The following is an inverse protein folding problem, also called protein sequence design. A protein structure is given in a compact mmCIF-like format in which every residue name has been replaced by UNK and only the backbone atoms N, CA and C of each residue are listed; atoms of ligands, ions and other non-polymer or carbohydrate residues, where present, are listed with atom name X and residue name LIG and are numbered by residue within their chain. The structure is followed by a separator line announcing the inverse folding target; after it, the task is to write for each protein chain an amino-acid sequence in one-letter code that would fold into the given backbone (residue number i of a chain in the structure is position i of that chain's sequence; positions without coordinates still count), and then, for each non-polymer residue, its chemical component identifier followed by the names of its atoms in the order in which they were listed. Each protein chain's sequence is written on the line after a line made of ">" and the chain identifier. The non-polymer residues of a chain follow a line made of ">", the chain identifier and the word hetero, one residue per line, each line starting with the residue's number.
data_IF_600564563825
#
_entry.id   IF_600564563825
#
_cell.length_a   1.000
_cell.length_b   1.000
_cell.length_c   1.000
_cell.angle_alpha   90.00
_cell.angle_beta   90.00
_cell.angle_gamma   90.00
#
_symmetry.space_group_name_H-M   'P 1'
#
loop_
_entity.id
_entity.type
_entity.pdbx_description
1 polymer ?
#
# COMPACT_ATOMS: atom_id res chain seq x y z
N UNK A 1 14.42 -3.32 16.02
CA UNK A 1 14.58 -4.98 15.48
C UNK A 1 14.03 -5.19 13.73
N UNK A 2 14.48 -5.61 13.44
CA UNK A 2 14.04 -6.15 12.37
C UNK A 2 12.64 -7.36 12.18
N UNK A 3 11.83 -6.95 11.87
CA UNK A 3 10.32 -7.74 11.64
C UNK A 3 11.03 -9.31 10.69
N UNK A 4 11.69 -9.92 11.40
CA UNK A 4 11.47 -10.96 10.48
C UNK A 4 10.46 -12.25 10.59
N UNK A 5 9.45 -11.56 10.08
CA UNK A 5 7.69 -12.06 10.47
C UNK A 5 7.59 -12.67 8.94
N UNK A 6 8.14 -13.12 8.16
CA UNK A 6 7.91 -14.08 7.12
C UNK A 6 8.92 -14.80 6.38
N UNK A 7 9.19 -15.75 6.93
CA UNK A 7 9.52 -17.31 6.68
C UNK A 7 8.61 -17.49 5.40
N UNK A 8 9.06 -17.84 4.44
CA UNK A 8 8.01 -18.43 3.59
C UNK A 8 8.04 -19.63 3.67
N UNK A 9 6.86 -20.63 3.39
CA UNK A 9 6.30 -21.61 3.85
C UNK A 9 7.23 -22.41 2.77
N UNK A 10 7.55 -21.80 1.76
CA UNK A 10 8.33 -22.36 0.80
C UNK A 10 9.23 -23.52 0.83
N UNK A 11 10.06 -23.74 1.34
CA UNK A 11 11.69 -24.07 1.74
C UNK A 11 11.20 -25.28 2.13
N UNK A 12 10.88 -25.82 3.44
CA UNK A 12 10.95 -26.98 4.14
C UNK A 12 10.31 -27.81 4.07
N UNK A 13 8.95 -27.59 3.80
CA UNK A 13 7.67 -28.29 3.75
C UNK A 13 7.18 -28.52 1.97
N UNK A 14 8.01 -28.21 0.94
CA UNK A 14 7.67 -28.41 -0.53
C UNK A 14 7.46 -29.73 -0.98
N UNK A 15 7.51 -30.90 0.17
CA UNK A 15 7.27 -32.25 -0.31
C UNK A 15 6.27 -33.13 0.43
N UNK A 16 5.64 -32.51 1.24
CA UNK A 16 5.13 -32.49 2.29
C UNK A 16 3.20 -33.17 2.38
N UNK A 17 2.66 -32.03 1.94
CA UNK A 17 1.50 -31.63 1.71
C UNK A 17 1.08 -29.96 1.33
N UNK A 18 -0.15 -29.71 0.41
CA UNK A 18 -0.33 -28.35 0.70
C UNK A 18 -1.23 -27.68 1.74
N UNK A 19 -0.94 -26.81 1.89
CA UNK A 19 -1.36 -25.95 3.34
C UNK A 19 -3.01 -25.06 3.25
N UNK A 20 -4.41 -25.63 3.39
CA UNK A 20 -5.07 -24.76 3.68
C UNK A 20 -6.02 -24.34 4.21
N UNK A 21 -5.63 -24.63 5.41
CA UNK A 21 -5.15 -24.08 6.54
C UNK A 21 -4.51 -24.06 7.69
N UNK A 22 -4.57 -23.10 8.71
CA UNK A 22 -3.61 -22.40 10.11
C UNK A 22 -4.20 -22.28 11.29
N UNK A 23 -4.11 -23.13 11.99
CA UNK A 23 -4.57 -22.41 13.35
C UNK A 23 -3.20 -21.88 14.42
N UNK A 24 -3.32 -20.47 14.42
CA UNK A 24 -2.21 -19.90 15.51
C UNK A 24 -2.55 -19.71 16.92
N UNK A 25 -2.10 -20.73 17.38
CA UNK A 25 -2.25 -20.22 19.26
C UNK A 25 -1.22 -19.27 19.76
N UNK A 26 -1.48 -18.50 21.02
CA UNK A 26 -0.51 -18.46 22.13
C UNK A 26 -1.32 -18.34 23.34
N UNK A 27 -0.53 -19.87 24.17
CA UNK A 27 -1.27 -20.72 24.62
C UNK A 27 -2.52 -21.14 24.88
N UNK A 28 -3.75 -21.35 25.01
CA UNK A 28 -5.06 -21.24 24.90
C UNK A 28 -5.90 -20.38 23.88
N UNK A 29 -5.35 -19.43 23.41
CA UNK A 29 -6.20 -18.41 23.31
C UNK A 29 -5.74 -18.67 21.43
N UNK A 30 -6.33 -18.39 20.67
CA UNK A 30 -6.57 -18.84 19.32
C UNK A 30 -6.31 -17.06 18.61
N UNK A 31 -5.30 -16.77 17.72
CA UNK A 31 -5.27 -15.29 17.20
C UNK A 31 -5.27 -15.85 15.60
N UNK A 32 -6.82 -14.50 15.25
CA UNK A 32 -7.38 -14.57 13.89
C UNK A 32 -6.03 -14.62 13.01
N UNK A 33 -5.93 -15.73 11.75
CA UNK A 33 -4.92 -15.57 11.28
C UNK A 33 -4.97 -15.80 9.44
N UNK A 34 -4.28 -15.73 8.50
CA UNK A 34 -4.76 -15.54 7.13
C UNK A 34 -3.52 -16.14 6.55
N UNK A 35 -4.06 -17.06 5.66
CA UNK A 35 -2.82 -17.75 4.37
C UNK A 35 -3.09 -16.87 3.01
N UNK A 36 -2.09 -16.32 2.47
CA UNK A 36 -1.85 -15.69 1.21
C UNK A 36 -1.21 -16.63 0.00
N UNK A 37 -1.78 -16.96 -0.97
CA UNK A 37 -1.82 -17.44 -2.24
C UNK A 37 -0.40 -16.00 -2.86
N UNK A 38 0.48 -15.51 -3.16
CA UNK A 38 1.16 -14.50 -3.78
C UNK A 38 1.72 -14.66 -5.26
N UNK A 39 1.50 -16.16 -5.63
CA UNK A 39 2.05 -16.07 -7.14
C UNK A 39 0.63 -16.29 -7.87
N UNK A 40 -0.26 -16.87 -7.47
CA UNK A 40 -1.84 -17.40 -7.93
C UNK A 40 -1.96 -18.83 -8.31
N UNK A 41 -0.90 -19.30 -7.69
CA UNK A 41 -0.70 -21.27 -7.60
C UNK A 41 -1.73 -21.64 -6.98
N UNK A 42 -2.99 -21.21 -6.41
CA UNK A 42 -3.50 -21.91 -5.33
C UNK A 42 -3.19 -22.55 -4.46
N UNK A 43 -2.01 -22.21 -3.90
CA UNK A 43 -1.22 -22.76 -2.81
C UNK A 43 -0.97 -21.83 -1.88
N UNK A 44 -1.05 -21.92 -0.52
CA UNK A 44 -0.11 -20.75 0.38
C UNK A 44 0.78 -20.65 0.46
N UNK A 45 1.70 -19.35 0.21
CA UNK A 45 3.01 -19.05 0.33
C UNK A 45 3.37 -18.58 1.87
N UNK A 46 2.48 -17.75 2.28
CA UNK A 46 2.58 -16.92 3.40
C UNK A 46 1.05 -16.64 5.00
N UNK A 47 2.01 -17.19 5.94
CA UNK A 47 0.75 -17.05 7.14
C UNK A 47 0.90 -15.67 7.53
N UNK A 48 -0.07 -15.23 7.52
CA UNK A 48 -0.04 -13.73 8.36
C UNK A 48 -0.90 -13.75 9.90
N UNK A 49 -0.40 -13.52 10.94
CA UNK A 49 -1.38 -13.04 11.85
C UNK A 49 -0.66 -11.11 12.39
N UNK A 50 -1.88 -11.10 13.26
CA UNK A 50 -1.24 -9.45 14.20
C UNK A 50 -1.32 -10.03 15.39
N UNK A 51 -0.72 -9.95 16.34
CA UNK A 51 -0.53 -9.93 17.96
C UNK A 51 0.83 -8.61 18.64
N UNK A 52 -0.09 -8.51 19.98
CA UNK A 52 0.83 -7.37 20.48
C UNK A 52 1.78 -8.41 21.42
N UNK A 53 2.91 -7.83 21.53
CA UNK A 53 4.31 -8.25 22.21
C UNK A 53 4.80 -7.14 22.95
N UNK A 54 4.15 -7.35 23.93
CA UNK A 54 5.26 -6.38 25.25
C UNK A 54 6.67 -5.93 24.93
N UNK A 55 6.86 -4.79 25.27
CA UNK A 55 8.52 -4.97 25.29
C UNK A 55 9.00 -5.71 26.39
N UNK A 56 10.48 -6.43 26.14
CA UNK A 56 11.04 -7.45 26.76
C UNK A 56 10.06 -8.69 26.79
N UNK A 57 9.00 -9.16 26.31
CA UNK A 57 8.22 -10.21 26.59
C UNK A 57 8.92 -11.50 25.07
N UNK A 58 8.56 -12.54 25.80
CA UNK A 58 8.63 -13.56 24.63
C UNK A 58 7.78 -13.88 24.86
N UNK A 59 6.56 -14.29 23.71
CA UNK A 59 5.54 -15.35 23.37
C UNK A 59 5.94 -16.67 22.70
N UNK A 60 5.14 -17.50 22.95
CA UNK A 60 5.66 -19.20 22.66
C UNK A 60 4.25 -19.23 21.84
N UNK A 61 3.88 -19.21 20.27
CA UNK A 61 3.08 -19.61 19.19
C UNK A 61 3.18 -21.06 19.08
N UNK A 62 2.11 -21.95 19.08
CA UNK A 62 1.01 -23.29 18.72
C UNK A 62 0.90 -22.90 16.96
N UNK A 63 1.85 -22.86 16.22
CA UNK A 63 1.02 -23.13 14.81
C UNK A 63 0.62 -24.40 14.45
N UNK A 64 -0.47 -25.08 14.07
CA UNK A 64 -0.63 -26.16 13.23
C UNK A 64 -1.25 -25.66 11.46
N UNK A 65 -1.13 -26.56 10.84
CA UNK A 65 -1.21 -26.43 9.22
C UNK A 65 -1.65 -27.56 8.85
N UNK A 66 -2.21 -27.73 7.77
CA UNK A 66 -3.62 -28.84 7.70
C UNK A 66 -3.83 -28.59 5.93
N UNK A 67 -3.90 -29.63 5.01
CA UNK A 67 -4.54 -29.93 4.28
C UNK A 67 -5.67 -29.94 4.09
N UNK A 68 -6.81 -30.00 5.33
CA UNK A 68 -8.09 -29.85 5.23
C UNK A 68 -8.07 -28.61 5.08
N UNK A 69 -9.45 -28.38 4.18
CA UNK A 69 -9.99 -26.87 4.36
C UNK A 69 -11.09 -26.74 5.62
N UNK A 70 -11.21 -25.59 6.10
CA UNK A 70 -11.60 -24.94 6.98
C UNK A 70 -12.67 -24.00 6.58
N UNK A 71 -13.92 -24.29 7.55
CA UNK A 71 -14.96 -23.08 7.21
C UNK A 71 -15.12 -21.94 8.23
N UNK A 72 -13.69 -22.22 8.82
CA UNK A 72 -13.46 -21.25 9.89
C UNK A 72 -13.07 -19.27 9.00
N UNK A 73 -13.94 -18.40 9.72
CA UNK A 73 -13.49 -17.22 9.09
C UNK A 73 -13.53 -16.16 10.16
N UNK A 74 -12.81 -15.45 10.35
CA UNK A 74 -12.36 -14.48 11.23
C UNK A 74 -13.19 -12.90 10.66
N UNK A 75 -13.48 -12.22 11.70
CA UNK A 75 -14.20 -10.64 10.90
C UNK A 75 -12.65 -9.81 10.45
N UNK A 76 -13.81 -9.29 9.12
CA UNK A 76 -12.27 -8.66 8.33
C UNK A 76 -12.30 -7.25 8.47
N UNK A 77 -10.73 -7.30 9.39
CA UNK A 77 -10.30 -5.98 9.75
C UNK A 77 -9.52 -5.13 8.69
N UNK A 78 -9.17 -5.52 7.84
CA UNK A 78 -8.61 -5.10 6.64
C UNK A 78 -9.71 -5.18 5.32
N UNK A 79 -9.98 -4.46 4.42
CA UNK A 79 -10.55 -4.47 2.96
C UNK A 79 -9.68 -4.16 1.52
N UNK A 80 -9.27 -4.71 0.40
CA UNK A 80 -8.74 -4.21 -0.40
C UNK A 80 -9.80 -4.32 -1.51
N UNK A 81 -10.08 -3.28 -2.61
CA UNK A 81 -11.18 -3.52 -3.97
C UNK A 81 -10.21 -2.73 -4.78
N UNK A 82 -10.55 -2.78 -6.10
CA UNK A 82 -10.31 -2.38 -7.72
C UNK A 82 -12.10 -2.73 -8.60
N UNK A 83 -11.90 -1.77 -8.93
CA UNK A 83 -13.17 -1.68 -9.83
C UNK A 83 -12.90 -1.29 -11.16
N UNK A 84 -13.52 -1.63 -12.46
CA UNK A 84 -13.74 -1.05 -13.72
C UNK A 84 -14.74 -0.05 -13.94
N UNK A 85 -14.31 0.90 -14.13
CA UNK A 85 -15.79 1.54 -14.84
C UNK A 85 -16.07 1.18 -15.96
N UNK A 86 -17.38 0.97 -16.05
CA UNK A 86 -18.22 1.36 -17.41
C UNK A 86 -19.41 2.86 -17.12
N UNK A 87 -18.93 3.46 -17.83
CA UNK A 87 -19.27 4.80 -17.91
C UNK A 87 -20.90 4.57 -18.88
N UNK A 88 -21.08 4.39 -19.79
CA UNK A 88 -22.64 4.27 -20.40
C UNK A 88 -23.19 3.53 -19.83
N UNK A 89 -22.96 2.24 -19.04
CA UNK A 89 -23.90 1.62 -18.02
C UNK A 89 -23.75 2.16 -16.80
N UNK A 90 -23.11 2.72 -16.35
CA UNK A 90 -23.10 3.36 -14.84
C UNK A 90 -22.64 1.99 -13.72
N UNK A 91 -22.05 1.28 -14.09
CA UNK A 91 -21.76 0.05 -13.83
C UNK A 91 -20.20 0.04 -13.36
N UNK A 92 -19.87 -0.54 -12.30
CA UNK A 92 -18.55 -0.35 -11.37
C UNK A 92 -18.42 -2.32 -11.20
N UNK A 93 -17.73 -2.88 -12.10
CA UNK A 93 -17.21 -3.96 -12.14
C UNK A 93 -15.79 -4.39 -11.40
N UNK A 94 -15.94 -5.53 -10.56
CA UNK A 94 -14.79 -5.65 -9.37
C UNK A 94 -13.91 -6.41 -10.81
N UNK A 95 -12.54 -6.23 -9.80
CA UNK A 95 -11.72 -6.69 -10.59
C UNK A 95 -10.46 -6.86 -9.95
N UNK A 96 -9.28 -8.40 -9.68
CA UNK A 96 -8.17 -8.43 -8.91
C UNK A 96 -6.82 -7.84 -9.77
N UNK A 97 -6.78 -7.96 -10.79
CA UNK A 97 -5.86 -7.48 -11.19
C UNK A 97 -6.41 -6.96 -12.73
N UNK A 98 -5.16 -5.83 -13.34
CA UNK A 98 -5.36 -5.34 -14.69
C UNK A 98 -4.27 -5.12 -15.66
N UNK A 99 -4.13 -5.20 -16.32
CA UNK A 99 -2.52 -4.63 -17.51
C UNK A 99 -2.81 -4.10 -18.59
N UNK A 100 -2.24 -3.03 -19.06
CA UNK A 100 -2.31 -2.14 -19.48
C UNK A 100 -1.10 -1.81 -20.62
N UNK A 101 -0.93 -1.51 -21.93
CA UNK A 101 -0.18 -1.02 -22.49
C UNK A 101 0.71 0.31 -21.11
N UNK A 102 1.64 0.57 -21.71
CA UNK A 102 2.26 2.11 -20.64
C UNK A 102 2.21 2.99 -21.38
N UNK A 103 1.81 3.05 -22.94
CA UNK A 103 1.14 4.25 -23.34
C UNK A 103 -0.29 4.52 -23.76
N UNK A 104 -1.61 3.63 -22.67
CA UNK A 104 -2.92 3.04 -22.31
C UNK A 104 -2.87 4.74 -21.09
N UNK A 105 -3.52 5.20 -21.15
CA UNK A 105 -4.45 6.40 -20.02
C UNK A 105 -5.19 5.75 -19.65
N UNK A 106 -5.49 4.79 -19.06
CA UNK A 106 -6.08 3.60 -17.61
C UNK A 106 -6.55 4.43 -16.55
N UNK A 107 -6.01 5.82 -16.17
CA UNK A 107 -6.22 6.37 -14.68
C UNK A 107 -7.61 6.61 -14.54
N UNK A 108 -8.55 7.51 -15.46
CA UNK A 108 -10.20 6.98 -15.32
C UNK A 108 -10.87 6.09 -15.88
N UNK A 109 -10.61 5.30 -16.44
CA UNK A 109 -11.17 3.81 -16.35
C UNK A 109 -11.07 2.69 -15.11
N UNK A 110 -10.52 3.26 -13.81
CA UNK A 110 -10.66 2.69 -12.87
C UNK A 110 -11.12 3.66 -11.94
N UNK A 111 -12.12 3.02 -10.70
CA UNK A 111 -12.83 3.70 -10.47
C UNK A 111 -12.03 4.10 -8.98
N UNK A 112 -11.97 5.50 -8.76
CA UNK A 112 -11.07 5.68 -7.52
C UNK A 112 -9.56 5.80 -8.48
N UNK A 113 -9.15 5.78 -8.99
CA UNK A 113 -7.77 5.81 -10.39
C UNK A 113 -6.80 4.62 -9.82
N UNK A 114 -7.72 3.75 -9.22
CA UNK A 114 -6.29 2.16 -8.53
C UNK A 114 -6.78 1.60 -7.79
N UNK A 115 -6.31 0.96 -6.87
CA UNK A 115 -6.52 -0.01 -6.24
C UNK A 115 -6.69 0.55 -4.96
N UNK A 116 -7.69 0.56 -4.09
CA UNK A 116 -8.08 1.08 -3.07
C UNK A 116 -8.07 0.17 -1.37
N UNK A 117 -7.16 0.48 -0.78
CA UNK A 117 -7.27 -0.66 0.51
C UNK A 117 -7.17 -0.25 2.32
N UNK A 118 -7.91 -0.55 3.07
CA UNK A 118 -7.45 0.02 3.60
C UNK A 118 -7.33 -0.91 5.12
N UNK A 119 -7.30 -0.38 6.57
CA UNK A 119 -7.01 -0.63 7.85
C UNK A 119 -8.23 -0.21 8.28
N UNK A 120 -8.94 -1.04 9.94
CA UNK A 120 -9.69 0.00 10.20
C UNK A 120 -9.01 1.51 10.77
N UNK A 121 -8.22 1.94 10.54
CA UNK A 121 -7.36 3.03 11.24
C UNK A 121 -7.02 4.35 9.89
N UNK A 122 -6.83 3.38 8.59
CA UNK A 122 -6.84 4.65 7.79
C UNK A 122 -7.20 4.15 6.34
N UNK A 123 -7.18 4.64 5.14
CA UNK A 123 -6.99 4.07 3.88
C UNK A 123 -6.21 4.62 3.19
N UNK A 124 -5.79 3.73 1.75
CA UNK A 124 -4.90 4.16 1.09
C UNK A 124 -5.27 3.81 -0.83
N UNK A 125 -5.24 4.39 -1.27
CA UNK A 125 -4.60 4.32 -2.78
C UNK A 125 -3.31 4.24 -3.59
N UNK A 126 -3.06 3.84 -4.48
CA UNK A 126 -2.17 4.07 -5.42
C UNK A 126 -2.79 4.07 -7.21
N UNK A 127 -2.38 5.23 -7.68
CA UNK A 127 -2.65 5.54 -8.55
C UNK A 127 -2.19 4.83 -9.98
N UNK A 128 -3.21 4.65 -10.93
CA UNK A 128 -2.83 3.53 -12.22
C UNK A 128 -2.46 4.24 -13.45
N UNK A 129 -1.28 5.13 -13.21
CA UNK A 129 -0.43 6.00 -13.92
C UNK A 129 0.91 5.79 -13.94
N UNK A 130 1.74 6.78 -14.24
CA UNK A 130 3.09 7.07 -14.46
C UNK A 130 3.54 7.44 -13.16
N UNK A 131 2.78 8.19 -12.21
CA UNK A 131 2.78 8.93 -11.05
C UNK A 131 3.16 7.64 -9.72
N UNK A 132 2.19 6.67 -10.07
CA UNK A 132 2.13 5.76 -8.80
C UNK A 132 1.71 6.28 -7.66
N UNK A 133 1.27 7.30 -7.25
CA UNK A 133 1.37 7.52 -6.43
C UNK A 133 0.30 7.46 -4.94
N UNK A 134 0.91 6.89 -3.43
CA UNK A 134 0.19 6.68 -2.83
C UNK A 134 -0.57 7.76 -1.95
N UNK A 135 -1.90 7.97 -1.68
CA UNK A 135 -2.61 8.75 -1.48
C UNK A 135 -3.94 8.25 -0.28
N UNK A 136 -3.46 9.17 0.82
CA UNK A 136 -4.00 8.48 1.87
C UNK A 136 -5.50 9.51 2.12
N UNK A 137 -6.15 8.18 2.35
CA UNK A 137 -8.06 8.54 3.00
C UNK A 137 -7.83 8.74 4.74
N UNK A 138 -8.29 9.53 5.05
CA UNK A 138 -8.06 10.27 6.67
C UNK A 138 -9.52 9.32 6.89
N UNK A 139 -9.63 8.62 8.19
CA UNK A 139 -10.64 8.27 8.97
C UNK A 139 -11.54 9.32 10.21
N UNK A 140 -12.30 9.33 10.61
CA UNK A 140 -13.10 9.87 11.91
C UNK A 140 -12.87 8.68 12.97
N UNK A 141 -13.59 7.74 12.49
CA UNK A 141 -14.02 6.59 13.40
C UNK A 141 -13.07 5.53 12.76
N UNK A 142 -12.79 4.13 14.05
CA UNK A 142 -12.51 3.56 13.79
C UNK A 142 -13.50 2.38 12.73
N UNK A 143 -12.97 1.78 11.85
CA UNK A 143 -14.10 0.74 10.97
C UNK A 143 -13.68 0.73 9.40
N UNK A 144 -14.23 -0.06 8.44
CA UNK A 144 -13.74 -0.31 7.43
C UNK A 144 -14.71 0.45 6.58
N UNK A 145 -14.53 1.06 5.64
CA UNK A 145 -15.60 2.49 4.63
C UNK A 145 -15.57 2.45 3.52
N UNK A 146 -14.44 1.53 3.00
CA UNK A 146 -14.41 1.69 1.68
C UNK A 146 -14.73 1.04 0.47
N UNK A 147 -14.96 -0.29 1.37
CA UNK A 147 -16.51 -1.04 0.35
C UNK A 147 -16.99 -0.32 0.06
N UNK A 148 -18.19 0.68 0.92
CA UNK A 148 -19.19 0.93 1.06
C UNK A 148 -18.90 2.36 -0.03
N UNK A 149 -17.63 3.25 0.57
CA UNK A 149 -17.41 4.58 0.30
C UNK A 149 -17.10 4.87 -1.69
N UNK A 150 -15.94 3.68 -1.33
CA UNK A 150 -15.21 3.89 -2.72
C UNK A 150 -14.22 5.12 -2.67
N UNK A 151 -13.87 5.60 -1.80
CA UNK A 151 -12.63 6.86 -1.66
C UNK A 151 -13.86 7.81 -1.70
N UNK A 152 -14.63 7.99 -2.01
CA UNK A 152 -15.70 9.29 -2.08
C UNK A 152 -17.16 9.02 -0.98
N UNK A 153 -16.81 9.28 -0.11
CA UNK A 153 -17.97 9.43 1.11
C UNK A 153 -19.59 10.37 0.29
N UNK A 154 -20.13 10.35 0.11
CA UNK A 154 -21.53 10.73 -0.04
C UNK A 154 -22.02 11.41 1.47
N UNK A 155 -22.64 12.72 1.30
CA UNK A 155 -23.31 13.06 2.09
C UNK A 155 -23.63 12.29 3.31
N UNK A 156 -24.52 11.31 3.60
CA UNK A 156 -24.91 10.55 4.05
C UNK A 156 -23.90 9.64 4.86
N UNK A 157 -23.13 9.37 4.02
CA UNK A 157 -21.83 8.71 4.64
C UNK A 157 -21.08 9.48 5.56
N UNK A 158 -20.96 10.66 5.08
CA UNK A 158 -20.23 11.97 6.22
C UNK A 158 -20.99 12.23 7.53
N UNK A 159 -22.34 12.03 7.36
CA UNK A 159 -23.19 12.37 8.27
C UNK A 159 -23.17 11.09 9.68
N UNK A 160 -22.50 9.93 8.87
CA UNK A 160 -22.49 8.72 9.52
C UNK A 160 -20.84 8.60 10.34
N UNK A 161 -20.32 9.79 9.75
CA UNK A 161 -18.73 9.36 10.35
C UNK A 161 -17.77 8.74 9.79
N UNK A 162 -17.77 8.74 8.23
CA UNK A 162 -17.32 8.30 7.65
C UNK A 162 -16.13 9.16 6.76
N UNK A 163 -14.80 8.92 7.27
CA UNK A 163 -13.69 9.85 6.60
C UNK A 163 -13.19 10.41 5.36
N UNK A 164 -12.57 10.86 4.74
CA UNK A 164 -12.64 11.58 2.95
C UNK A 164 -11.08 11.43 3.12
N UNK A 165 -11.40 11.85 1.45
CA UNK A 165 -10.07 11.76 0.93
C UNK A 165 -9.16 13.33 1.40
N UNK A 166 -8.27 13.10 2.60
CA UNK A 166 -7.59 13.90 2.56
C UNK A 166 -6.06 15.11 2.35
N UNK A 167 -6.06 14.74 0.93
CA UNK A 167 -4.71 15.04 0.72
C UNK A 167 -4.81 15.37 -0.82
N UNK A 168 -4.30 16.83 -1.61
CA UNK A 168 -4.13 16.94 -2.74
C UNK A 168 -2.76 16.53 -3.08
N UNK A 169 -2.83 15.30 -3.56
CA UNK A 169 -1.11 14.77 -4.05
C UNK A 169 -0.60 15.23 -5.22
N UNK A 170 -0.90 15.58 -5.82
CA UNK A 170 -0.99 16.45 -7.10
C UNK A 170 0.37 15.20 -7.88
N UNK A 171 1.54 15.53 -8.15
CA UNK A 171 2.69 15.53 -8.82
C UNK A 171 3.95 15.20 -8.01
N UNK A 172 3.50 14.81 -6.30
CA UNK A 172 4.31 14.87 -5.49
C UNK A 172 4.79 13.23 -5.21
N UNK A 173 5.38 13.14 -4.46
CA UNK A 173 5.63 11.40 -3.62
C UNK A 173 4.67 10.93 -2.64
N UNK A 174 3.61 11.89 -2.72
CA UNK A 174 2.55 11.40 -1.95
C UNK A 174 2.97 11.23 -0.36
N UNK A 175 2.79 9.51 -0.07
CA UNK A 175 2.88 9.30 0.81
C UNK A 175 3.86 8.02 1.13
N UNK A 176 5.21 8.20 0.59
CA UNK A 176 6.90 7.63 -0.02
C UNK A 176 6.63 6.62 -1.01
N UNK A 177 5.97 7.28 -1.96
CA UNK A 177 5.74 6.39 -3.11
C UNK A 177 7.22 6.86 -3.64
N UNK A 178 8.06 5.30 -4.44
CA UNK A 178 9.01 5.00 -5.20
C UNK A 178 8.88 5.91 -6.34
N UNK A 179 10.31 6.82 -6.67
CA UNK A 179 10.22 7.43 -7.99
C UNK A 179 11.83 6.89 -8.53
N UNK A 180 12.01 7.50 -9.80
CA UNK A 180 12.91 7.61 -9.97
C UNK A 180 14.14 8.60 -10.07
N UNK A 181 15.28 9.18 -9.83
CA UNK A 181 16.06 9.84 -9.65
C UNK A 181 16.75 10.02 -10.94
N UNK A 182 16.72 11.74 -11.48
CA UNK A 182 17.99 11.97 -12.51
C UNK A 182 19.22 12.75 -12.33
N UNK A 183 19.42 12.68 -11.09
CA UNK A 183 20.47 13.31 -10.44
C UNK A 183 20.20 14.58 -9.49
N UNK A 184 19.17 15.36 -10.10
CA UNK A 184 18.47 16.37 -9.50
C UNK A 184 17.41 16.39 -8.72
N UNK A 185 16.21 15.63 -9.68
CA UNK A 185 15.02 15.14 -9.31
C UNK A 185 14.53 14.50 -9.42
N UNK A 186 13.33 13.98 -8.68
CA UNK A 186 12.30 13.25 -8.71
C UNK A 186 12.04 12.77 -10.46
N UNK A 187 11.68 12.04 -10.65
CA UNK A 187 11.38 11.31 -11.86
C UNK A 187 10.04 10.22 -11.70
N UNK A 188 8.81 10.56 -12.90
CA UNK A 188 7.55 9.46 -12.86
C UNK A 188 8.53 8.36 -13.11
N UNK A 189 7.53 7.10 -12.94
CA UNK A 189 7.87 5.91 -13.70
C UNK A 189 7.61 5.59 -15.39
N UNK A 190 8.20 6.31 -16.18
CA UNK A 190 7.99 6.20 -17.47
C UNK A 190 9.30 6.53 -18.22
N UNK A 191 8.84 6.03 -19.41
CA UNK A 191 8.47 5.43 -20.18
C UNK A 191 8.39 3.65 -19.54
N UNK A 192 7.36 2.94 -19.73
CA UNK A 192 7.03 1.93 -19.55
C UNK A 192 6.79 1.20 -20.86
N UNK A 193 6.94 -0.45 -20.81
CA UNK A 193 5.97 -1.26 -22.21
C UNK A 193 4.40 -1.48 -21.19
N UNK A 194 4.55 -2.14 -19.92
CA UNK A 194 3.33 -2.44 -19.76
C UNK A 194 3.42 -1.82 -17.84
N UNK A 195 1.93 -1.99 -17.46
CA UNK A 195 2.00 -1.40 -16.19
C UNK A 195 0.72 -2.36 -15.58
N UNK A 196 1.14 -2.96 -14.26
CA UNK A 196 -0.45 -3.67 -13.81
C UNK A 196 -0.36 -3.40 -12.33
N UNK A 197 -1.36 -3.60 -11.87
CA UNK A 197 -1.88 -3.80 -10.22
C UNK A 197 -2.81 -4.69 -10.50
N UNK A 198 -2.47 -5.15 -9.14
CA UNK A 198 -3.06 -6.46 -8.63
C UNK A 198 -3.42 -6.18 -7.23
N UNK A 199 -4.42 -6.76 -6.82
CA UNK A 199 -4.82 -7.17 -5.10
C UNK A 199 -4.97 -8.76 -5.33
N UNK A 200 -3.30 -9.22 -4.09
CA UNK A 200 -3.02 -10.51 -3.77
C UNK A 200 -3.73 -10.70 -2.67
N UNK A 201 -3.96 -10.09 -1.85
CA UNK A 201 -4.70 -10.37 -0.37
C UNK A 201 -5.58 -9.28 -0.16
N UNK A 202 -6.21 -9.17 0.50
CA UNK A 202 -8.00 -8.61 1.07
C UNK A 202 -8.73 -9.00 2.33
N UNK A 203 -7.75 -9.21 3.07
CA UNK A 203 -8.44 -9.63 4.60
C UNK A 203 -8.31 -10.95 5.17
N UNK A 204 -8.76 -11.60 6.32
CA UNK A 204 -8.91 -10.42 7.25
C UNK A 204 -8.52 -9.91 8.11
N UNK A 205 -6.76 -9.92 7.73
CA UNK A 205 -5.56 -9.74 8.79
C UNK A 205 -4.70 -8.60 8.12
N UNK A 206 -3.96 -8.86 6.70
CA UNK A 206 -3.63 -7.74 5.59
C UNK A 206 -4.29 -7.86 4.24
N UNK A 207 -3.96 -6.70 3.81
CA UNK A 207 -3.93 -6.38 2.77
C UNK A 207 -2.69 -6.40 1.51
N UNK A 208 -2.68 -6.64 0.73
CA UNK A 208 -1.24 -7.13 -0.55
C UNK A 208 -1.88 -6.14 -1.64
N UNK A 209 -0.90 -5.23 -1.93
CA UNK A 209 -1.62 -4.70 -3.48
C UNK A 209 0.35 -4.66 -4.23
N UNK A 210 0.23 -5.02 -5.76
CA UNK A 210 1.41 -4.98 -6.22
C UNK A 210 0.72 -4.02 -7.48
N UNK A 211 1.73 -3.14 -7.82
CA UNK A 211 1.77 -2.44 -8.83
C UNK A 211 3.21 -2.59 -9.41
N UNK A 212 3.28 -3.10 -10.75
CA UNK A 212 4.17 -3.92 -11.29
C UNK A 212 4.24 -2.91 -12.86
N UNK A 213 5.43 -2.66 -13.04
CA UNK A 213 6.00 -2.44 -14.59
C UNK A 213 6.96 -3.08 -15.26
N UNK A 214 7.01 -3.63 -16.46
CA UNK A 214 7.55 -3.77 -17.21
C UNK A 214 8.23 -3.00 -18.36
N UNK A 215 9.61 -3.10 -18.84
CA UNK A 215 9.79 -2.39 -19.53
C UNK A 215 10.20 -0.82 -19.50
N UNK A 216 10.75 -0.54 -18.29
CA UNK A 216 10.49 0.73 -17.90
C UNK A 216 12.00 1.36 -18.24
N UNK A 217 12.37 2.21 -19.06
CA UNK A 217 13.58 2.66 -19.86
C UNK A 217 13.71 3.46 -19.02
N UNK A 218 14.94 3.39 -18.21
CA UNK A 218 15.36 4.08 -17.08
C UNK A 218 16.91 4.62 -17.34
N UNK A 219 17.07 5.65 -17.52
CA UNK A 219 18.84 6.04 -17.51
C UNK A 219 19.34 5.26 -18.75
N UNK A 220 18.12 4.89 -20.19
CA UNK A 220 19.17 4.09 -20.91
C UNK A 220 19.17 2.26 -20.41
N UNK A 221 18.88 1.99 -19.72
CA UNK A 221 18.28 0.51 -18.94
C UNK A 221 16.86 0.19 -18.77
N UNK A 222 16.56 -0.51 -19.57
CA UNK A 222 15.49 -1.67 -19.36
C UNK A 222 15.18 -2.20 -17.45
N UNK A 223 14.27 -1.63 -16.69
CA UNK A 223 14.41 -2.23 -15.64
C UNK A 223 12.05 -3.03 -15.63
N UNK A 224 12.54 -4.13 -14.71
CA UNK A 224 11.20 -4.41 -14.64
C UNK A 224 11.05 -4.47 -12.99
N UNK A 225 9.80 -3.78 -12.20
CA UNK A 225 9.92 -3.59 -11.14
C UNK A 225 8.14 -3.82 -10.53
N UNK A 226 8.38 -3.98 -9.35
CA UNK A 226 7.22 -4.51 -9.01
C UNK A 226 7.23 -3.56 -7.25
N UNK A 227 6.21 -2.96 -7.09
CA UNK A 227 6.30 -1.86 -5.76
C UNK A 227 4.97 -3.22 -5.07
N UNK A 228 5.34 -3.58 -3.83
CA UNK A 228 4.35 -4.49 -3.27
C UNK A 228 4.01 -3.63 -1.83
N UNK A 229 2.88 -3.21 -2.26
CA UNK A 229 1.74 -2.46 -0.52
C UNK A 229 1.26 -3.72 0.39
N UNK A 230 1.85 -3.24 1.57
CA UNK A 230 1.04 -4.27 2.45
C UNK A 230 0.78 -3.71 3.78
N UNK A 231 -0.66 -3.55 4.34
CA UNK A 231 -1.31 -3.16 5.04
C UNK A 231 -1.87 -3.95 6.41
N UNK A 232 -1.33 -4.00 7.20
CA UNK A 232 -2.09 -4.63 8.15
C UNK A 232 -3.21 -4.12 9.02
N UNK A 233 -4.19 -5.16 10.09
CA UNK A 233 -5.02 -4.95 10.64
C UNK A 233 -4.62 -4.01 11.99
N UNK A 234 -5.18 -2.93 12.41
CA UNK A 234 -4.82 -2.41 13.55
C UNK A 234 -3.23 -1.41 13.39
N UNK A 235 -3.07 -1.24 12.37
CA UNK A 235 -2.05 -0.36 11.60
C UNK A 235 -2.48 0.76 10.82
N UNK A 236 -1.80 1.91 10.82
CA UNK A 236 -2.02 2.99 9.60
C UNK A 236 -0.75 3.00 9.04
N UNK A 237 0.67 2.37 9.45
CA UNK A 237 1.76 2.19 8.84
C UNK A 237 1.52 1.40 7.55
N UNK A 238 1.96 1.77 6.14
CA UNK A 238 2.28 0.96 5.22
C UNK A 238 3.29 0.51 4.61
N UNK A 239 3.64 -0.92 4.92
CA UNK A 239 4.62 -1.36 4.70
C UNK A 239 4.92 -1.60 3.07
N UNK A 240 5.68 -0.82 2.18
CA UNK A 240 6.57 -0.68 0.95
C UNK A 240 7.82 -2.30 0.69
N UNK A 241 7.34 -2.90 -0.26
CA UNK A 241 8.50 -3.58 -0.99
C UNK A 241 8.83 -3.24 -1.98
N UNK A 242 9.72 -3.03 -2.43
CA UNK A 242 10.51 -2.86 -3.95
C UNK A 242 11.35 -3.79 -4.51
N UNK A 243 10.82 -4.65 -5.65
CA UNK A 243 11.43 -5.28 -6.72
C UNK A 243 11.99 -5.53 -7.50
N UNK A 244 13.46 -5.48 -7.73
CA UNK A 244 13.43 -5.41 -9.51
C UNK A 244 14.13 -7.26 -9.97
N UNK A 245 13.43 -7.34 -11.56
CA UNK A 245 13.67 -8.83 -11.64
C UNK A 245 15.14 -8.55 -12.07
N UNK A 246 16.04 -7.69 -12.42
CA UNK A 246 17.26 -7.68 -12.38
C UNK A 246 18.14 -7.00 -11.42
N UNK A 247 19.46 -7.72 -11.38
CA UNK A 247 20.43 -6.92 -10.19
C UNK A 247 20.36 -5.47 -10.50
N UNK A 248 20.48 -4.39 -9.86
CA UNK A 248 21.24 -3.12 -10.05
C UNK A 248 22.08 -2.78 -9.38
N UNK A 249 22.69 -2.15 -9.99
CA UNK A 249 24.41 -1.47 -10.17
C UNK A 249 24.60 -0.21 -9.61
N UNK A 250 24.05 0.89 -10.43
CA UNK A 250 24.42 2.32 -9.70
C UNK A 250 22.90 3.05 -10.13
N UNK A 251 22.30 2.55 -10.15
CA UNK A 251 20.76 2.84 -10.61
C UNK A 251 20.34 3.67 -9.32
N UNK A 252 20.13 4.76 -9.63
CA UNK A 252 19.81 5.56 -7.81
C UNK A 252 18.17 5.77 -8.36
N UNK A 253 17.12 5.47 -6.92
CA UNK A 253 15.60 5.86 -6.81
C UNK A 253 15.66 6.47 -5.71
N UNK A 254 14.44 7.31 -5.70
CA UNK A 254 14.44 8.43 -4.65
C UNK A 254 13.10 7.62 -4.05
N UNK A 255 12.71 8.08 -2.39
CA UNK A 255 11.19 8.36 -2.19
C UNK A 255 11.28 9.56 -1.09
N UNK A 256 9.92 10.01 -0.78
CA UNK A 256 10.01 10.82 0.29
C UNK A 256 8.52 11.41 0.29
N UNK A 257 7.74 12.41 0.92
CA UNK A 257 6.66 13.25 1.66
C UNK A 257 6.35 14.11 0.56
N UNK A 258 4.81 14.18 0.86
CA UNK A 258 4.79 15.50 -0.29
C UNK A 258 4.83 16.43 0.41
N UNK A 259 5.78 18.00 0.57
CA UNK A 259 5.69 18.88 1.38
C UNK A 259 4.23 19.45 1.04
N UNK A 260 3.61 19.76 2.36
CA UNK A 260 2.27 20.29 2.50
C UNK A 260 2.29 22.01 2.57
N UNK A 261 1.66 21.83 1.64
CA UNK A 261 1.62 23.44 1.45
C UNK A 261 1.52 24.54 2.81
N UNK A 262 2.00 25.19 3.23
CA UNK A 262 1.68 25.81 4.62
C UNK A 262 2.19 24.66 5.56
N UNK A 263 3.11 24.15 5.33
CA UNK A 263 3.31 23.06 6.74
C UNK A 263 3.83 23.83 7.67
N UNK A 264 3.30 23.27 9.15
CA UNK A 264 3.68 23.93 10.13
C UNK A 264 5.23 23.13 10.39
N UNK A 265 5.60 21.68 9.37
CA UNK A 265 7.08 21.16 9.99
C UNK A 265 6.84 20.27 8.73
N UNK A 266 8.29 20.58 8.42
CA UNK A 266 9.02 19.54 7.62
C UNK A 266 10.15 18.80 8.42
N UNK A 267 10.38 17.49 8.89
CA UNK A 267 11.39 17.15 9.59
C UNK A 267 12.03 15.59 9.21
N UNK A 268 13.51 16.00 9.28
CA UNK A 268 14.35 14.64 8.67
C UNK A 268 15.25 14.56 10.38
N UNK A 269 14.88 15.55 11.37
CA UNK A 269 15.45 15.88 12.19
C UNK A 269 16.68 14.91 12.61
N UNK A 270 16.68 13.54 12.49
CA UNK A 270 17.31 12.38 13.43
C UNK A 270 17.98 12.13 12.35
N UNK A 271 17.93 12.48 10.86
CA UNK A 271 19.03 12.04 9.92
C UNK A 271 19.12 10.75 9.90
N UNK A 272 18.05 9.58 10.08
CA UNK A 272 17.92 8.52 10.53
C UNK A 272 17.27 7.76 9.55
N UNK A 273 16.93 8.25 8.90
CA UNK A 273 16.21 7.66 7.73
C UNK A 273 14.44 7.90 7.26
N UNK A 274 13.74 8.94 8.43
CA UNK A 274 12.46 9.49 8.81
C UNK A 274 12.28 10.54 8.01
N UNK A 275 11.43 10.90 7.40
CA UNK A 275 11.08 12.00 6.90
C UNK A 275 9.91 12.77 7.09
N UNK A 276 8.83 13.31 7.95
CA UNK A 276 7.75 13.30 7.79
C UNK A 276 7.45 15.00 7.15
N UNK A 277 6.06 15.26 6.97
CA UNK A 277 5.11 16.59 6.91
C UNK A 277 3.96 16.73 7.70
N UNK A 278 4.15 17.85 8.48
CA UNK A 278 2.81 17.89 9.03
C UNK A 278 1.87 19.59 8.48
N UNK A 279 0.56 19.90 8.29
CA UNK A 279 0.04 21.05 8.32
C UNK A 279 -1.60 20.91 7.26
N UNK A 280 -2.13 21.87 7.13
CA UNK A 280 -3.27 21.78 6.72
C UNK A 280 -3.71 23.14 5.56
N UNK A 281 -4.02 21.76 4.73
CA UNK A 281 -4.10 21.97 3.34
C UNK A 281 -5.24 21.91 2.79
N UNK A 282 -5.89 21.70 1.18
CA UNK A 282 -7.23 21.64 0.90
C UNK A 282 -6.87 19.84 0.19
N UNK A 283 -7.78 19.10 0.70
CA UNK A 283 -8.18 17.62 0.09
C UNK A 283 -8.00 17.33 -1.36
N UNK A 284 -8.55 18.85 -1.80
CA UNK A 284 -8.48 18.34 -3.60
C UNK A 284 -8.79 19.63 -3.87
N UNK A 285 -8.95 20.15 -5.43
CA UNK A 285 -8.98 21.07 -6.35
C UNK A 285 -10.31 22.42 -6.05
N UNK A 286 -11.24 21.82 -5.44
CA UNK A 286 -12.42 22.49 -5.08
C UNK A 286 -12.39 23.58 -3.62
N UNK A 287 -11.65 24.01 -3.37
CA UNK A 287 -11.55 24.91 -2.70
C UNK A 287 -12.69 25.40 -2.23
N UNK A 288 -14.05 25.82 -3.07
CA UNK A 288 -15.16 26.31 -2.47
C UNK A 288 -15.85 25.69 -1.62
N UNK A 289 -15.94 24.17 -2.45
CA UNK A 289 -16.85 23.17 -1.27
C UNK A 289 -16.05 22.27 -0.22
N UNK A 290 -14.98 22.47 -0.30
CA UNK A 290 -14.14 21.65 0.97
C UNK A 290 -13.19 22.45 1.30
N UNK A 291 -13.35 21.74 3.30
CA UNK A 291 -12.66 22.68 3.74
C UNK A 291 -11.05 22.44 3.61
N UNK A 292 -10.26 23.08 4.63
CA UNK A 292 -8.79 22.50 4.65
C UNK A 292 -9.06 21.48 5.75
N UNK A 293 -8.18 20.49 5.59
CA UNK A 293 -7.87 19.09 7.01
C UNK A 293 -6.25 19.31 7.15
N UNK A 294 -5.97 18.77 7.96
CA UNK A 294 -4.74 18.80 9.23
C UNK A 294 -4.42 17.55 8.68
N UNK A 295 -3.16 17.24 8.12
CA UNK A 295 -2.89 16.24 7.66
C UNK A 295 -1.44 15.88 8.17
N UNK A 296 -0.51 14.63 8.81
CA UNK A 296 0.53 14.43 9.07
C UNK A 296 0.89 13.49 7.97
N UNK A 297 2.20 12.96 7.61
CA UNK A 297 2.10 11.74 6.50
C UNK A 297 4.11 11.95 6.92
N UNK A 298 4.31 10.48 6.77
CA UNK A 298 5.99 10.32 7.26
C UNK A 298 6.20 9.39 6.11
N UNK A 299 7.51 9.08 6.03
CA UNK A 299 7.89 7.99 5.40
C UNK A 299 9.29 7.88 6.20
N UNK A 300 9.70 6.16 5.97
CA UNK A 300 10.50 5.79 6.96
C UNK A 300 11.50 4.92 6.03
N UNK A 301 12.51 5.09 5.80
CA UNK A 301 13.76 4.24 5.28
C UNK A 301 15.14 3.90 5.80
N UNK A 302 15.34 2.57 6.43
CA UNK A 302 16.79 2.47 7.17
C UNK A 302 17.50 3.02 6.58
N UNK A 303 18.29 4.09 7.11
CA UNK A 303 19.67 3.91 6.84
C UNK A 303 20.96 3.52 5.77
N UNK A 304 20.63 2.06 6.90
CA UNK A 304 21.33 1.15 5.66
C UNK A 304 21.08 1.30 4.29
N UNK A 305 20.19 1.22 3.73
CA UNK A 305 19.70 1.10 2.24
C UNK A 305 19.95 2.86 1.45
N UNK A 306 20.46 3.78 2.33
CA UNK A 306 19.92 5.02 2.22
C UNK A 306 21.46 6.00 1.69
N UNK A 307 21.75 6.72 0.76
CA UNK A 307 22.57 7.63 0.83
C UNK A 307 21.92 9.08 1.11
N UNK A 308 21.65 9.19 2.45
CA UNK A 308 20.42 10.63 2.73
C UNK A 308 21.47 11.85 1.78
N UNK A 309 20.65 12.67 0.74
CA UNK A 309 20.82 13.70 0.45
C UNK A 309 19.10 14.28 0.47
N UNK A 310 18.91 15.21 1.62
CA UNK A 310 17.73 16.24 2.09
C UNK A 310 18.26 17.32 1.12
N UNK A 311 17.18 16.88 -0.24
CA UNK A 311 16.66 18.25 -1.25
C UNK A 311 15.38 18.54 -1.04
N UNK A 312 15.13 19.85 -0.73
CA UNK A 312 13.77 20.37 -0.71
C UNK A 312 13.02 20.73 -2.24
N UNK A 313 12.46 19.84 -2.76
CA UNK A 313 11.93 20.68 -3.81
C UNK A 313 11.07 21.08 -4.24
N UNK A 314 11.10 22.57 -4.45
CA UNK A 314 9.67 23.28 -3.92
C UNK A 314 8.68 22.51 -5.53
N UNK A 315 7.54 22.35 -5.12
CA UNK A 315 6.34 22.25 -6.32
C UNK A 315 6.51 23.64 -6.41
N UNK A 316 6.88 24.20 -8.11
CA UNK A 316 6.17 24.83 -9.14
C UNK A 316 4.62 24.08 -9.52
#
# INVERSE_FOLDING_TARGET
>A
RDPEMSRGLGDVYKRQFHVRSAVVLNGEEEIPSQLDDLNGDLQADELAFVMNVPANETNTLTITLSSAKTNKTYPARVFAGMRIRDIPKQKRTPIQSVTVPGTTNFYNMVHGHGPMFESELVAYRVYFNQKQTIDPYGKFNKGLEIQESSFYPNAEQLARGFGDDVLMVGNSCGVGTLKGWDGTKATHIEPVAFRTESILAYGPIRTIVDVAVKGWNYQGKELNMTNRYILYAGHRDLLVETFFDEPLKDELFCTGVQNIMGNETLSDSDHKGLIGSWGRHWPVNDTVKYAKETVGIATYIPVSYTHLRAHETSQD
#
